data_IF_374071148333
#
_entry.id   IF_374071148333
#
_cell.length_a   1.000
_cell.length_b   1.000
_cell.length_c   1.000
_cell.angle_alpha   90.00
_cell.angle_beta   90.00
_cell.angle_gamma   90.00
#
_symmetry.space_group_name_H-M   'P 1'
#
loop_
_entity.id
_entity.type
_entity.pdbx_description
1 polymer ?
#
# COMPACT_ATOMS: atom_id res chain seq x y z
N UNK A 1 -9.49 -2.35 -4.53
CA UNK A 1 -10.87 -1.71 -5.58
C UNK A 1 -11.62 -1.01 -4.20
N UNK A 2 -11.96 -1.53 -3.23
CA UNK A 2 -12.95 -1.39 -2.27
C UNK A 2 -12.46 0.26 -1.78
N UNK A 3 -11.78 0.39 -1.49
CA UNK A 3 -11.25 2.14 -1.01
C UNK A 3 -11.88 3.19 -2.08
N UNK A 4 -11.09 2.40 -3.47
CA UNK A 4 -11.62 3.92 -4.51
C UNK A 4 -13.20 3.44 -4.60
N UNK A 5 -13.95 2.70 -4.68
CA UNK A 5 -15.45 2.61 -4.18
C UNK A 5 -16.22 3.51 -3.36
N UNK A 6 -15.13 3.32 -1.92
CA UNK A 6 -15.84 4.18 -0.73
C UNK A 6 -15.43 5.50 -1.24
N UNK A 7 -14.47 6.12 -1.77
CA UNK A 7 -14.46 7.68 -2.15
C UNK A 7 -15.34 8.09 -3.21
N UNK A 8 -15.96 7.16 -3.93
CA UNK A 8 -16.96 7.58 -5.08
C UNK A 8 -18.22 8.00 -4.46
N UNK A 9 -18.85 6.88 -3.69
CA UNK A 9 -19.63 6.82 -3.30
C UNK A 9 -19.66 7.82 -2.08
N UNK A 10 -18.98 8.24 -1.35
CA UNK A 10 -19.00 9.73 -0.06
C UNK A 10 -18.87 10.93 -0.77
N UNK A 11 -19.01 11.01 -2.49
CA UNK A 11 -19.12 11.64 -3.33
C UNK A 11 -17.56 12.30 -4.19
N UNK A 12 -16.56 12.15 -4.40
CA UNK A 12 -15.47 12.34 -4.98
C UNK A 12 -15.54 12.66 -6.19
N UNK A 13 -15.97 13.54 -6.87
CA UNK A 13 -16.04 14.46 -8.57
C UNK A 13 -15.20 13.14 -9.61
N UNK A 14 -13.66 12.87 -8.95
CA UNK A 14 -13.45 12.22 -9.98
C UNK A 14 -12.15 11.12 -8.76
N UNK A 15 -12.05 9.72 -9.16
CA UNK A 15 -11.31 8.68 -8.49
C UNK A 15 -10.74 8.27 -9.64
N UNK A 16 -9.16 8.17 -8.83
CA UNK A 16 -8.09 7.32 -9.58
C UNK A 16 -7.70 6.18 -8.91
N UNK A 17 -8.00 4.41 -9.56
CA UNK A 17 -6.78 3.43 -9.09
C UNK A 17 -5.87 3.18 -9.61
N UNK A 18 -4.97 3.30 -9.31
CA UNK A 18 -3.27 2.70 -9.76
C UNK A 18 -3.48 1.84 -8.96
N UNK A 19 -2.78 0.51 -10.37
CA UNK A 19 -2.25 -1.06 -9.42
C UNK A 19 -0.91 -1.31 -10.27
N UNK A 20 -0.19 -1.68 -9.77
CA UNK A 20 1.02 -2.82 -10.82
C UNK A 20 0.38 -3.53 -11.69
N UNK A 21 -0.77 -4.44 -10.72
CA UNK A 21 -1.12 -5.74 -11.21
C UNK A 21 -2.69 -5.28 -12.37
N UNK A 22 -2.40 -6.08 -13.46
CA UNK A 22 -3.62 -5.21 -14.33
C UNK A 22 -5.04 -6.59 -13.69
N UNK A 23 -4.51 -8.23 -13.29
CA UNK A 23 -5.38 -8.76 -12.83
C UNK A 23 -6.21 -8.23 -11.72
N UNK A 24 -5.49 -7.60 -10.78
CA UNK A 24 -6.21 -6.99 -9.88
C UNK A 24 -7.36 -6.26 -10.09
N UNK A 25 -6.57 -4.90 -10.81
CA UNK A 25 -7.32 -3.68 -11.99
C UNK A 25 -8.63 -4.14 -12.56
N UNK A 26 -8.22 -5.76 -13.08
CA UNK A 26 -10.07 -6.29 -14.10
C UNK A 26 -10.91 -6.52 -12.91
N UNK A 27 -10.55 -7.68 -11.59
CA UNK A 27 -10.84 -7.32 -10.51
C UNK A 27 -11.87 -5.95 -9.86
N UNK A 28 -10.87 -4.79 -9.37
CA UNK A 28 -11.18 -4.06 -9.22
C UNK A 28 -12.58 -2.93 -9.88
N UNK A 29 -11.96 -2.84 -11.62
CA UNK A 29 -13.00 -2.86 -12.80
C UNK A 29 -14.80 -3.66 -12.31
N UNK A 30 -14.50 -4.84 -12.31
CA UNK A 30 -15.62 -5.79 -12.64
C UNK A 30 -16.65 -5.29 -11.16
N UNK A 31 -16.22 -5.06 -9.81
CA UNK A 31 -16.47 -4.87 -8.76
C UNK A 31 -17.20 -3.26 -8.46
N UNK A 32 -16.45 -2.53 -9.01
CA UNK A 32 -16.74 -0.82 -9.51
C UNK A 32 -18.12 -0.77 -10.71
N UNK A 33 -18.26 -1.48 -11.84
CA UNK A 33 -19.10 -2.10 -12.13
C UNK A 33 -20.62 -2.55 -11.11
N UNK A 34 -20.11 -2.87 -10.52
CA UNK A 34 -21.64 -3.90 -9.92
C UNK A 34 -21.85 -2.75 -9.18
N UNK A 35 -21.34 -2.20 -8.21
CA UNK A 35 -21.68 -0.95 -7.11
C UNK A 35 -22.02 0.29 -7.74
N UNK A 36 -22.14 -0.06 -9.21
CA UNK A 36 -22.66 1.72 -10.30
C UNK A 36 -21.69 2.49 -9.92
N UNK A 37 -20.31 2.42 -9.73
CA UNK A 37 -19.82 3.59 -9.47
C UNK A 37 -18.53 3.82 -10.94
N UNK A 38 -18.33 5.12 -11.27
CA UNK A 38 -17.31 5.43 -12.41
C UNK A 38 -15.58 6.16 -11.54
N UNK A 39 -14.92 4.94 -11.78
CA UNK A 39 -13.64 5.35 -11.56
C UNK A 39 -12.75 4.52 -12.46
N UNK A 40 -11.71 5.48 -12.72
CA UNK A 40 -10.56 5.73 -13.52
C UNK A 40 -9.79 4.45 -13.27
N UNK A 41 -9.06 3.34 -13.49
CA UNK A 41 -8.31 2.48 -13.31
C UNK A 41 -7.24 2.55 -14.52
N UNK A 42 -5.93 2.97 -13.62
CA UNK A 42 -4.55 2.96 -14.61
C UNK A 42 -3.38 1.67 -14.04
N UNK A 43 -3.25 1.28 -15.23
CA UNK A 43 -2.18 -0.14 -14.62
C UNK A 43 -0.94 0.88 -14.59
N UNK A 44 -0.16 1.04 -13.70
CA UNK A 44 0.94 1.63 -13.78
C UNK A 44 2.17 1.20 -12.62
N UNK A 45 3.31 1.10 -12.59
CA UNK A 45 3.64 1.23 -11.43
C UNK A 45 3.78 2.22 -10.55
N UNK A 46 3.99 2.27 -9.28
CA UNK A 46 3.53 3.85 -8.48
C UNK A 46 4.68 4.84 -8.46
N UNK A 47 5.68 4.43 -9.10
CA UNK A 47 6.96 5.28 -9.23
C UNK A 47 6.64 6.45 -10.46
N UNK A 48 5.52 5.47 -11.59
CA UNK A 48 5.41 6.26 -12.60
C UNK A 48 4.19 7.08 -12.64
N UNK A 49 3.51 7.06 -11.77
CA UNK A 49 1.86 7.32 -11.60
C UNK A 49 1.63 8.78 -12.17
N UNK A 50 3.14 9.70 -11.26
CA UNK A 50 2.78 11.23 -12.16
C UNK A 50 2.61 11.19 -13.37
N UNK A 51 3.34 10.90 -14.70
CA UNK A 51 3.24 10.13 -15.95
C UNK A 51 1.97 9.85 -16.66
N UNK A 52 1.83 8.41 -15.83
CA UNK A 52 0.61 7.68 -15.89
C UNK A 52 -0.88 8.50 -15.74
N UNK A 53 -1.08 9.66 -14.82
CA UNK A 53 -2.06 9.76 -14.10
C UNK A 53 -2.00 11.61 -14.32
N UNK A 54 -3.45 12.31 -15.44
CA UNK A 54 -3.22 13.16 -15.04
C UNK A 54 -3.70 14.74 -14.18
N UNK A 55 -3.34 15.36 -14.39
CA UNK A 55 -4.26 16.28 -12.47
C UNK A 55 -3.82 16.52 -11.85
N UNK A 56 -4.09 17.13 -11.03
CA UNK A 56 -3.51 17.52 -9.43
C UNK A 56 -4.67 17.36 -8.66
N UNK A 57 -4.45 16.57 -7.39
CA UNK A 57 -5.68 15.90 -6.49
C UNK A 57 -5.78 16.69 -5.38
N UNK A 58 -6.84 16.72 -4.42
CA UNK A 58 -7.23 17.35 -3.14
C UNK A 58 -6.85 15.95 -2.25
N UNK A 59 -6.85 14.38 -2.79
CA UNK A 59 -6.74 13.58 -1.64
C UNK A 59 -5.63 12.62 -2.39
N UNK A 60 -4.18 12.37 -2.16
CA UNK A 60 -4.09 10.61 -2.41
C UNK A 60 -3.92 10.08 -1.34
N UNK A 61 -4.28 9.11 -1.61
CA UNK A 61 -4.39 7.45 -0.55
C UNK A 61 -3.87 6.78 -0.86
N UNK A 62 -2.50 5.80 0.02
CA UNK A 62 -2.19 4.46 0.22
C UNK A 62 -2.73 3.55 0.94
N UNK A 63 -3.26 2.66 0.67
CA UNK A 63 -3.68 1.67 1.53
C UNK A 63 -2.87 0.81 2.38
N UNK A 64 -3.36 -0.10 3.31
CA UNK A 64 -2.77 -0.69 4.27
C UNK A 64 -1.93 -2.08 2.84
N UNK A 65 -0.40 -2.43 3.83
CA UNK A 65 0.23 -3.16 2.84
C UNK A 65 0.95 -2.84 1.84
N UNK A 66 1.35 -1.46 1.20
CA UNK A 66 1.70 -1.11 -0.13
C UNK A 66 3.29 -0.87 0.64
N UNK A 67 3.68 -0.45 1.31
CA UNK A 67 5.07 0.42 1.53
C UNK A 67 6.34 -1.00 1.53
N UNK A 68 5.67 -2.37 2.03
CA UNK A 68 6.91 -3.38 2.17
C UNK A 68 7.18 -4.02 0.59
N UNK A 69 6.54 -2.95 -0.72
CA UNK A 69 6.45 -3.59 -2.04
C UNK A 69 7.86 -2.49 -2.77
N UNK A 70 7.79 -1.77 -1.48
CA UNK A 70 8.41 -0.50 -2.63
C UNK A 70 10.07 -0.29 -2.19
N UNK A 71 10.82 -0.42 -3.30
CA UNK A 71 12.46 -0.68 -2.80
C UNK A 71 12.88 0.56 -2.42
N UNK A 72 11.87 2.04 -2.97
CA UNK A 72 12.66 3.11 -3.04
C UNK A 72 11.67 4.17 -2.26
N UNK A 73 11.40 4.31 -0.80
CA UNK A 73 10.38 5.06 -0.14
C UNK A 73 10.80 6.70 -0.52
N UNK A 74 11.56 6.85 -0.43
CA UNK A 74 12.31 8.15 -1.24
C UNK A 74 11.85 8.77 -2.23
N UNK A 75 11.77 8.12 -3.29
CA UNK A 75 10.77 7.98 -4.74
C UNK A 75 9.46 8.10 -4.47
N UNK A 76 8.46 7.14 -3.84
CA UNK A 76 7.65 7.31 -3.65
C UNK A 76 6.85 8.38 -2.86
N UNK A 77 7.63 8.91 -2.00
CA UNK A 77 6.99 10.17 -1.43
C UNK A 77 7.62 11.44 -2.07
N UNK A 78 8.11 11.63 -3.15
CA UNK A 78 8.03 12.65 -3.93
C UNK A 78 6.98 12.63 -5.11
N UNK A 79 6.85 11.28 -5.60
CA UNK A 79 5.34 11.04 -6.02
C UNK A 79 4.60 10.87 -5.92
N UNK A 80 4.23 10.79 -4.78
CA UNK A 80 3.02 11.30 -3.68
C UNK A 80 2.45 13.01 -3.53
N UNK A 81 3.79 13.77 -2.99
CA UNK A 81 3.53 14.85 -3.28
C UNK A 81 3.70 15.44 -4.54
N UNK A 82 3.78 15.01 -5.79
CA UNK A 82 3.70 15.59 -7.34
C UNK A 82 2.17 15.23 -7.68
N UNK A 83 1.49 14.75 -7.02
CA UNK A 83 0.10 14.41 -7.23
C UNK A 83 -1.16 15.14 -6.84
N UNK A 84 -0.46 15.83 -5.72
CA UNK A 84 -1.28 16.73 -4.37
C UNK A 84 -1.26 18.15 -5.39
N UNK A 85 -2.54 18.37 -5.14
CA UNK A 85 -2.46 20.36 -5.05
C UNK A 85 -1.98 20.74 -4.39
N UNK A 86 -1.58 21.99 -4.11
CA UNK A 86 -1.58 22.95 -2.67
C UNK A 86 -2.49 22.66 -1.77
N UNK A 87 -2.00 22.67 -1.08
CA UNK A 87 -3.19 22.38 0.47
C UNK A 87 -3.78 21.32 0.15
N UNK A 88 -3.52 20.02 -0.67
CA UNK A 88 -3.83 18.83 -0.98
C UNK A 88 -3.55 18.10 0.35
N UNK A 89 -4.34 16.80 0.57
CA UNK A 89 -3.73 15.59 1.46
C UNK A 89 -3.48 14.82 1.06
N UNK A 90 -2.39 14.06 1.58
CA UNK A 90 -1.63 12.83 1.87
C UNK A 90 -2.38 12.14 3.04
N UNK A 91 -3.22 10.92 2.77
CA UNK A 91 -3.62 10.14 3.57
C UNK A 91 -3.27 8.33 3.58
N UNK A 92 -2.41 7.77 4.56
CA UNK A 92 -1.87 6.22 4.27
C UNK A 92 -1.86 6.10 5.68
N UNK A 93 -1.97 4.46 5.55
CA UNK A 93 -2.45 3.80 6.76
C UNK A 93 -1.91 2.35 6.18
N UNK A 94 -1.04 2.25 6.82
CA UNK A 94 -0.31 0.55 6.90
C UNK A 94 0.41 -0.10 8.44
N UNK A 95 0.62 -1.00 8.32
CA UNK A 95 0.83 -1.90 9.56
C UNK A 95 2.06 -1.23 9.94
N UNK A 96 2.55 -1.30 10.81
CA UNK A 96 3.60 -0.61 11.68
C UNK A 96 5.04 -1.61 11.51
N UNK A 97 5.96 -0.93 11.31
CA UNK A 97 7.02 -1.85 10.66
C UNK A 97 7.85 -2.51 11.98
N UNK A 98 7.74 -2.24 12.73
CA UNK A 98 7.76 -3.33 14.26
C UNK A 98 7.52 -4.42 14.18
N UNK A 99 6.21 -4.64 13.00
CA UNK A 99 5.30 -5.83 13.34
C UNK A 99 5.91 -7.18 11.92
N UNK A 100 6.81 -6.34 10.75
CA UNK A 100 7.11 -7.06 10.03
C UNK A 100 8.65 -7.69 10.31
N UNK A 101 9.10 -7.22 11.61
CA UNK A 101 9.86 -7.79 12.43
C UNK A 101 9.81 -9.03 13.00
N UNK A 102 8.85 -9.40 13.46
CA UNK A 102 8.23 -10.51 14.22
C UNK A 102 8.47 -12.00 13.51
N UNK A 103 8.92 -13.12 14.14
CA UNK A 103 8.89 -13.78 13.20
C UNK A 103 7.30 -15.00 12.97
N UNK A 104 7.01 -15.73 12.57
CA UNK A 104 5.43 -16.34 12.46
C UNK A 104 5.29 -17.40 13.62
N UNK A 105 6.25 -17.66 13.69
CA UNK A 105 6.71 -18.83 14.90
C UNK A 105 6.44 -18.03 16.22
N UNK A 106 5.53 -18.04 16.94
CA UNK A 106 5.17 -17.66 18.17
C UNK A 106 4.96 -18.40 19.52
N UNK A 107 5.32 -19.53 19.00
CA UNK A 107 4.97 -20.36 20.32
C UNK A 107 5.29 -20.53 21.28
N UNK A 108 6.79 -20.14 21.46
CA UNK A 108 7.37 -19.89 22.11
C UNK A 108 7.78 -18.04 22.66
N UNK A 109 7.03 -17.06 22.48
CA UNK A 109 6.47 -15.81 22.75
C UNK A 109 7.28 -15.01 21.63
N UNK A 110 7.53 -13.80 21.13
CA UNK A 110 7.37 -13.01 20.29
C UNK A 110 8.66 -13.14 20.11
N UNK A 111 9.28 -12.86 19.12
CA UNK A 111 10.39 -13.07 18.64
C UNK A 111 11.32 -12.01 17.11
N UNK A 112 12.32 -11.54 17.46
CA UNK A 112 12.42 -10.29 16.18
C UNK A 112 13.27 -11.44 15.37
N UNK A 113 12.99 -11.41 14.08
CA UNK A 113 13.56 -12.53 12.72
C UNK A 113 13.98 -11.79 12.00
N UNK A 114 13.40 -10.83 11.74
CA UNK A 114 13.31 -9.64 10.52
C UNK A 114 14.34 -8.59 11.07
N UNK A 115 15.15 -7.74 10.01
CA UNK A 115 15.67 -6.14 10.43
C UNK A 115 14.59 -5.62 10.59
N UNK A 116 14.75 -4.27 11.56
CA UNK A 116 13.64 -3.51 11.39
C UNK A 116 14.04 -2.24 10.49
N UNK A 117 15.19 -2.03 9.83
CA UNK A 117 15.64 -1.41 9.27
C UNK A 117 16.42 -1.76 8.09
N UNK A 118 15.95 -0.86 7.29
CA UNK A 118 16.42 -1.40 5.63
C UNK A 118 17.46 -1.83 5.32
N UNK A 119 17.88 -3.02 4.32
CA UNK A 119 18.42 -4.00 4.12
C UNK A 119 19.03 -3.05 2.52
N UNK A 120 20.33 -3.82 2.61
CA UNK A 120 20.63 -3.34 0.57
C UNK A 120 19.85 -4.24 -0.26
N UNK A 121 19.62 -5.63 0.62
CA UNK A 121 18.99 -6.59 -0.56
C UNK A 121 17.20 -7.11 -0.12
N UNK A 122 16.19 -6.94 -0.89
CA UNK A 122 14.87 -7.22 -0.28
C UNK A 122 15.33 -8.77 0.64
N UNK A 123 14.31 -8.38 1.39
CA UNK A 123 13.77 -10.20 2.23
C UNK A 123 12.71 -10.89 1.04
N UNK A 124 13.39 -12.09 0.94
CA UNK A 124 12.61 -12.79 0.21
C UNK A 124 11.35 -14.07 0.53
N UNK A 125 10.67 -14.25 0.51
CA UNK A 125 9.64 -15.02 0.98
C UNK A 125 9.34 -15.80 -0.37
N UNK A 126 8.60 -16.85 -0.41
CA UNK A 126 8.19 -18.17 -1.23
C UNK A 126 7.07 -18.99 -0.62
N UNK A 127 5.87 -17.94 -1.11
CA UNK A 127 4.38 -18.35 -0.40
C UNK A 127 3.50 -18.21 -1.08
N UNK A 128 2.53 -19.47 -1.49
CA UNK A 128 1.77 -19.16 -1.99
C UNK A 128 0.38 -19.01 -1.22
N UNK A 129 0.21 -18.69 -0.33
CA UNK A 129 -0.89 -18.07 0.58
C UNK A 129 -1.45 -17.38 -0.17
N UNK A 130 -2.98 -17.02 0.38
CA UNK A 130 -3.48 -15.80 -0.10
C UNK A 130 -4.42 -15.86 0.94
N UNK A 131 -4.66 -14.15 1.35
CA UNK A 131 -5.61 -14.14 2.48
C UNK A 131 -7.16 -13.89 1.75
N UNK A 132 -7.08 -14.07 0.88
CA UNK A 132 -8.53 -14.45 0.10
C UNK A 132 -8.74 -15.83 0.10
N UNK A 133 -9.34 -16.07 1.10
CA UNK A 133 -9.81 -17.89 1.33
C UNK A 133 -10.91 -17.97 0.37
N UNK A 134 -10.57 -18.20 -0.84
CA UNK A 134 -12.11 -18.38 -1.57
C UNK A 134 -12.03 -19.60 -2.09
N UNK A 135 -13.19 -21.09 -2.00
CA UNK A 135 -13.22 -22.31 -2.42
C UNK A 135 -13.58 -22.21 -4.03
N UNK A 136 -12.30 -22.68 -4.57
CA UNK A 136 -11.99 -22.82 -5.71
C UNK A 136 -11.02 -21.83 -6.51
N UNK A 137 -10.78 -20.92 -6.05
CA UNK A 137 -9.80 -19.82 -6.26
C UNK A 137 -8.40 -20.56 -6.96
N UNK A 138 -8.10 -19.95 -7.93
CA UNK A 138 -6.59 -20.90 -9.24
C UNK A 138 -5.46 -20.28 -7.87
N UNK A 139 -4.83 -21.57 -8.02
CA UNK A 139 -3.65 -21.93 -7.24
C UNK A 139 -2.47 -20.43 -7.87
N UNK A 140 -1.77 -19.63 -6.73
CA UNK A 140 -0.70 -18.83 -6.97
C UNK A 140 0.15 -19.79 -7.37
N UNK A 141 0.64 -19.52 -8.84
CA UNK A 141 2.06 -19.58 -9.70
C UNK A 141 3.27 -19.49 -9.01
N UNK A 142 2.80 -18.13 -9.15
CA UNK A 142 4.21 -17.01 -8.87
C UNK A 142 4.59 -16.73 -7.19
N UNK A 143 4.89 -17.64 -6.65
CA UNK A 143 5.07 -17.61 -5.13
C UNK A 143 6.18 -16.62 -4.13
N UNK A 144 7.28 -16.38 -5.50
CA UNK A 144 8.45 -15.89 -4.61
C UNK A 144 8.01 -13.95 -4.86
N UNK A 145 8.31 -13.68 -3.80
CA UNK A 145 8.30 -11.94 -3.93
C UNK A 145 9.02 -11.22 -3.08
N UNK A 146 9.39 -10.12 -2.77
CA UNK A 146 10.53 -9.42 -2.41
C UNK A 146 9.97 -8.36 -1.58
N UNK A 147 9.89 -8.10 -0.12
CA UNK A 147 9.77 -6.93 0.45
C UNK A 147 10.83 -6.23 1.28
N UNK A 148 10.71 -5.09 1.42
CA UNK A 148 11.33 -4.04 2.19
C UNK A 148 10.68 -3.14 3.18
N UNK A 149 11.53 -3.28 4.64
CA UNK A 149 10.96 -3.05 5.72
C UNK A 149 11.79 -2.01 5.72
N UNK A 150 10.77 -0.57 5.88
CA UNK A 150 11.03 0.65 5.78
C UNK A 150 10.61 0.79 7.33
N UNK A 151 11.35 1.91 8.13
CA UNK A 151 11.26 2.20 9.29
C UNK A 151 10.56 3.52 9.46
N UNK A 152 9.84 3.76 10.36
CA UNK A 152 8.91 4.93 10.54
C UNK A 152 9.62 5.64 10.32
N UNK A 153 11.45 6.23 10.92
CA UNK A 153 11.74 7.64 10.44
C UNK A 153 12.24 7.68 9.34
N UNK A 154 12.38 6.70 8.84
CA UNK A 154 12.52 6.36 7.01
C UNK A 154 11.18 6.77 6.63
N UNK A 155 10.37 6.31 6.33
CA UNK A 155 9.05 6.95 6.05
C UNK A 155 8.50 8.60 6.65
N UNK A 156 8.84 8.53 7.85
CA UNK A 156 8.37 10.51 8.32
C UNK A 156 9.31 11.27 7.19
N UNK A 157 10.73 10.66 7.68
CA UNK A 157 11.34 11.38 6.90
C UNK A 157 11.64 12.24 5.58
N UNK A 158 10.96 10.97 4.60
CA UNK A 158 11.01 10.59 3.18
C UNK A 158 9.77 11.75 2.59
N UNK A 159 8.62 11.60 3.48
CA UNK A 159 7.03 12.69 3.16
C UNK A 159 7.94 13.92 3.62
N UNK A 160 9.02 14.07 4.38
CA UNK A 160 9.08 16.06 4.79
C UNK A 160 9.93 16.25 3.74
N UNK A 161 11.15 15.16 3.47
CA UNK A 161 12.14 15.45 2.41
C UNK A 161 11.37 16.05 0.95
N UNK A 162 10.33 15.45 1.11
CA UNK A 162 9.14 15.55 -0.55
C UNK A 162 8.38 16.82 -0.75
N UNK A 163 8.84 17.71 1.11
CA UNK A 163 8.26 18.76 1.09
C UNK A 163 6.59 18.66 1.72
N UNK A 164 6.46 17.66 2.25
CA UNK A 164 4.78 16.71 2.75
C UNK A 164 5.25 17.62 4.48
N UNK A 165 4.04 18.72 5.02
CA UNK A 165 4.09 18.45 5.98
C UNK A 165 3.10 17.54 6.97
N UNK A 166 4.03 16.97 8.00
CA UNK A 166 2.93 16.27 8.89
C UNK A 166 2.43 16.21 10.09
N UNK A 167 0.84 16.29 9.55
CA UNK A 167 0.00 16.82 10.53
C UNK A 167 -0.64 15.74 11.75
N UNK A 168 -0.65 14.93 11.27
CA UNK A 168 -0.70 13.77 12.34
C UNK A 168 0.00 12.30 11.86
N UNK A 169 0.49 12.05 13.22
CA UNK A 169 1.02 10.48 13.35
C UNK A 169 0.20 9.55 14.06
N UNK A 170 -0.37 8.83 14.12
CA UNK A 170 -1.03 7.79 15.12
C UNK A 170 -0.82 6.57 14.69
N UNK A 171 -0.25 6.25 15.81
CA UNK A 171 0.06 4.35 16.21
C UNK A 171 -1.32 4.01 16.99
N UNK A 172 -1.96 2.28 16.41
CA UNK A 172 -3.11 2.52 17.40
C UNK A 172 -2.43 0.94 17.98
N UNK A 173 -2.92 0.47 19.36
CA UNK A 173 -2.45 -0.80 19.34
C UNK A 173 -3.52 -1.91 18.66
N UNK A 174 -3.88 -1.71 17.83
CA UNK A 174 -4.02 -3.10 17.09
C UNK A 174 -3.91 -3.25 15.76
N UNK A 175 -3.63 -4.04 15.32
CA UNK A 175 -3.41 -4.82 13.99
C UNK A 175 -4.79 -4.28 12.93
N UNK A 176 -4.59 -4.25 12.01
CA UNK A 176 -5.43 -4.70 10.77
C UNK A 176 -6.28 -6.33 10.52
N UNK A 177 -5.49 -7.12 10.97
CA UNK A 177 -5.54 -8.42 11.29
C UNK A 177 -4.66 -9.60 12.02
N UNK A 178 -5.20 -10.49 12.50
CA UNK A 178 -4.37 -10.99 13.56
C UNK A 178 -3.38 -12.41 12.31
N UNK A 179 -1.94 -12.41 12.56
CA UNK A 179 -1.45 -13.14 11.65
C UNK A 179 -0.71 -14.17 12.35
N UNK A 180 -1.15 -14.43 13.46
CA UNK A 180 -0.92 -15.51 14.61
C UNK A 180 -2.12 -15.94 14.68
N UNK A 181 -1.85 -17.64 14.56
CA UNK A 181 -3.08 -17.95 15.05
C UNK A 181 -4.06 -18.39 16.72
#
# INVERSE_FOLDING_TARGET
GTDTIGFARRGASRVIGLDLSEASLAHARSIAQRAGTDIEFVHANVYDAREAVSGDFDLVYTSIGVLCWLPDIAQWARVVASLLKPGGTFFIRDDHPMFMTIGEDISDGLKIEQPYFEQDAPMTWDDDSSYVDSPGAPRITHTTNHQWNHSLGQIVTALINAGLVIDELEETPRAAWCPWP
#
